data_IF_558602865526
#
_entry.id   IF_558602865526
#
_cell.length_a   1.000
_cell.length_b   1.000
_cell.length_c   1.000
_cell.angle_alpha   90.00
_cell.angle_beta   90.00
_cell.angle_gamma   90.00
#
_symmetry.space_group_name_H-M   'P 1'
#
loop_
_entity.id
_entity.type
_entity.pdbx_description
1 polymer ?
#
# COMPACT_ATOMS: atom_id res chain seq x y z
N UNK A 1 -39.34 -6.69 -3.40
CA UNK A 1 -39.38 -7.62 -3.38
C UNK A 1 -37.42 -8.33 -3.16
N UNK A 2 -38.39 -8.84 -1.55
CA UNK A 2 -36.81 -9.80 -0.56
C UNK A 2 -36.90 -11.00 -1.04
N UNK A 3 -35.37 -11.36 -1.56
CA UNK A 3 -35.74 -13.34 -1.49
C UNK A 3 -34.32 -13.15 -0.65
N UNK A 4 -34.82 -14.09 0.39
CA UNK A 4 -33.72 -14.75 0.74
C UNK A 4 -33.72 -16.00 0.62
N UNK A 5 -31.92 -16.34 0.43
CA UNK A 5 -31.89 -18.00 0.35
C UNK A 5 -30.51 -17.94 0.60
N UNK A 6 -29.99 -18.08 1.35
CA UNK A 6 -29.49 -19.43 1.87
C UNK A 6 -29.65 -19.78 3.63
N UNK A 7 -30.33 -20.62 3.96
CA UNK A 7 -30.25 -20.75 5.68
C UNK A 7 -29.07 -21.79 5.69
N UNK A 8 -28.27 -21.61 6.37
CA UNK A 8 -27.09 -21.94 7.74
C UNK A 8 -27.29 -21.87 8.70
N UNK A 9 -27.15 -22.32 9.84
CA UNK A 9 -27.11 -21.76 11.08
C UNK A 9 -25.48 -21.21 11.03
N UNK A 10 -24.95 -20.98 10.22
CA UNK A 10 -23.70 -20.16 10.91
C UNK A 10 -23.85 -18.60 11.32
N UNK A 11 -23.24 -18.34 12.57
CA UNK A 11 -22.99 -16.74 12.20
C UNK A 11 -22.48 -15.93 11.07
N UNK A 12 -23.25 -15.10 10.90
CA UNK A 12 -23.02 -14.35 9.69
C UNK A 12 -22.08 -13.26 10.52
N UNK A 13 -20.81 -13.16 10.07
CA UNK A 13 -19.84 -12.11 10.28
C UNK A 13 -20.51 -11.01 9.96
N UNK A 14 -19.88 -9.93 11.17
CA UNK A 14 -20.49 -8.67 10.70
C UNK A 14 -19.47 -7.75 9.98
N UNK A 15 -19.95 -7.10 8.87
CA UNK A 15 -19.25 -6.49 7.91
C UNK A 15 -18.20 -5.90 8.19
N UNK A 16 -18.10 -5.26 9.75
CA UNK A 16 -16.54 -4.88 10.15
C UNK A 16 -15.73 -6.18 10.42
N UNK A 17 -16.28 -7.11 10.93
CA UNK A 17 -15.16 -8.09 11.26
C UNK A 17 -14.99 -8.79 9.71
N UNK A 18 -15.53 -8.74 8.64
CA UNK A 18 -15.34 -8.96 7.45
C UNK A 18 -14.18 -8.43 6.55
N UNK A 19 -14.30 -7.08 6.78
CA UNK A 19 -13.31 -6.30 6.67
C UNK A 19 -12.44 -6.11 7.62
N UNK A 20 -11.86 -6.37 8.88
CA UNK A 20 -10.95 -6.68 9.32
C UNK A 20 -10.17 -7.97 9.16
N UNK A 21 -10.79 -9.02 8.71
CA UNK A 21 -9.97 -10.13 7.60
C UNK A 21 -9.35 -9.66 6.41
N UNK A 22 -10.30 -9.39 5.48
CA UNK A 22 -9.44 -8.26 4.33
C UNK A 22 -8.59 -7.80 4.34
N UNK A 23 -8.55 -6.80 5.88
CA UNK A 23 -7.08 -5.94 5.62
C UNK A 23 -6.17 -6.55 6.62
N UNK A 24 -6.30 -8.27 7.09
CA UNK A 24 -5.37 -8.65 7.22
C UNK A 24 -4.80 -9.59 6.38
N UNK A 25 -5.46 -10.16 5.26
CA UNK A 25 -4.98 -10.71 3.94
C UNK A 25 -4.50 -9.94 2.78
N UNK A 26 -4.37 -8.43 3.36
CA UNK A 26 -3.97 -7.22 2.76
C UNK A 26 -2.66 -7.23 3.07
N UNK A 27 -2.31 -7.54 4.53
CA UNK A 27 -0.90 -7.04 5.05
C UNK A 27 0.46 -7.76 4.26
N UNK A 28 1.33 -6.64 4.37
CA UNK A 28 2.58 -7.56 3.60
C UNK A 28 2.99 -8.53 4.36
N UNK A 29 3.36 -9.63 3.98
CA UNK A 29 4.02 -10.98 4.16
C UNK A 29 5.03 -11.42 3.91
N UNK A 30 6.53 -11.19 3.90
CA UNK A 30 7.42 -11.28 3.05
C UNK A 30 7.61 -13.35 2.16
N UNK A 31 6.44 -13.80 2.79
CA UNK A 31 6.48 -15.15 2.04
C UNK A 31 5.05 -15.36 1.28
N UNK A 32 4.03 -14.08 0.71
CA UNK A 32 2.61 -14.41 0.55
C UNK A 32 3.15 -13.54 -0.54
N UNK A 33 2.94 -14.34 -2.14
CA UNK A 33 2.89 -14.33 -3.45
C UNK A 33 2.10 -13.11 -3.74
N UNK A 34 1.06 -12.35 -3.49
CA UNK A 34 0.41 -11.85 -4.16
C UNK A 34 -1.04 -11.61 -3.28
N UNK A 35 -1.00 -10.37 -2.25
CA UNK A 35 -2.40 -10.25 -1.73
C UNK A 35 -3.31 -9.30 -2.29
N UNK A 36 -3.04 -8.97 -3.55
CA UNK A 36 -3.83 -8.45 -4.23
C UNK A 36 -4.79 -9.38 -4.94
N UNK A 37 -4.40 -10.45 -5.23
CA UNK A 37 -4.90 -11.23 -5.93
C UNK A 37 -5.99 -12.32 -4.96
N UNK A 38 -5.16 -11.90 -3.43
CA UNK A 38 -5.94 -12.70 -2.78
C UNK A 38 -7.58 -11.76 -2.57
N UNK A 39 -7.69 -9.88 -2.53
CA UNK A 39 -8.50 -9.60 -2.66
C UNK A 39 -9.37 -9.22 -4.00
N UNK A 40 -8.98 -9.68 -5.08
CA UNK A 40 -9.67 -9.55 -5.95
C UNK A 40 -10.41 -10.67 -6.38
N UNK A 41 -10.03 -12.35 -5.36
CA UNK A 41 -10.42 -13.41 -5.94
C UNK A 41 -11.84 -13.24 -4.41
N UNK A 42 -11.44 -12.59 -2.82
CA UNK A 42 -12.37 -12.19 -2.13
C UNK A 42 -13.71 -11.55 -2.74
N UNK A 43 -13.50 -10.29 -3.69
CA UNK A 43 -14.25 -9.58 -4.69
C UNK A 43 -15.27 -10.25 -5.43
N UNK A 44 -14.87 -11.56 -5.83
CA UNK A 44 -16.10 -12.32 -6.34
C UNK A 44 -16.94 -13.68 -5.83
N UNK A 45 -16.56 -13.95 -4.19
CA UNK A 45 -17.50 -14.57 -3.72
C UNK A 45 -18.55 -14.09 -3.80
N UNK A 46 -19.01 -13.13 -2.85
CA UNK A 46 -20.37 -12.61 -3.09
C UNK A 46 -20.77 -10.96 -2.81
N UNK A 47 -21.78 -10.34 -3.36
CA UNK A 47 -22.43 -9.18 -3.37
C UNK A 47 -22.10 -8.52 -2.45
N UNK A 48 -21.86 -9.00 -1.28
CA UNK A 48 -21.30 -8.19 0.38
C UNK A 48 -19.90 -7.87 0.34
N UNK A 49 -19.22 -9.11 0.22
CA UNK A 49 -17.39 -9.21 -0.03
C UNK A 49 -17.39 -8.13 -1.15
N UNK A 50 -17.79 -8.10 -2.07
CA UNK A 50 -17.41 -7.43 -3.25
C UNK A 50 -17.43 -6.10 -2.65
N UNK A 51 -18.99 -4.70 -1.97
CA UNK A 51 -18.93 -3.74 -1.53
C UNK A 51 -18.22 -3.20 -0.53
N UNK A 52 -17.78 -4.70 0.54
CA UNK A 52 -16.92 -3.93 1.12
C UNK A 52 -15.65 -4.16 0.58
N UNK A 53 -14.72 -4.82 -0.01
CA UNK A 53 -13.67 -4.44 -0.55
C UNK A 53 -13.37 -2.99 -1.40
N UNK A 54 -14.40 -3.69 -2.24
CA UNK A 54 -14.81 -2.42 -3.57
C UNK A 54 -14.48 -0.79 -2.58
N UNK A 55 -15.03 -0.88 -1.30
CA UNK A 55 -15.76 0.53 -0.60
C UNK A 55 -14.71 0.69 0.66
N UNK A 56 -13.84 -0.07 0.96
CA UNK A 56 -12.60 0.80 1.69
C UNK A 56 -11.43 0.65 0.99
N UNK A 57 -11.20 2.15 0.88
CA UNK A 57 -9.93 2.43 0.09
C UNK A 57 -8.61 2.62 1.01
N UNK A 58 -9.07 2.63 2.33
CA UNK A 58 -7.31 1.83 2.93
C UNK A 58 -7.22 0.65 2.69
N UNK A 59 -8.10 -0.55 2.23
CA UNK A 59 -7.90 -1.75 2.31
C UNK A 59 -7.02 -1.91 1.08
N UNK A 60 -7.21 -0.81 0.07
CA UNK A 60 -6.69 -1.02 -1.52
C UNK A 60 -5.45 0.11 -1.40
N UNK A 61 -4.44 0.53 -0.42
CA UNK A 61 -3.85 1.24 -0.09
C UNK A 61 -2.72 0.87 0.96
N UNK A 62 -3.15 -0.66 1.96
CA UNK A 62 -2.42 -1.79 1.90
C UNK A 62 -1.91 -2.57 1.08
N UNK A 63 -2.54 -2.74 -0.29
CA UNK A 63 -2.01 -3.65 -1.43
C UNK A 63 -0.92 -2.70 -2.43
N UNK A 64 -0.23 -1.70 -2.06
CA UNK A 64 0.74 -1.45 -2.13
C UNK A 64 2.08 -1.84 -2.46
N UNK A 65 2.00 -3.14 -2.84
CA UNK A 65 3.71 -3.55 -3.24
C UNK A 65 4.33 -3.43 -4.72
N UNK A 66 5.13 -1.96 -4.46
CA UNK A 66 5.29 -1.77 -5.72
C UNK A 66 5.82 -2.50 -7.27
N UNK A 67 6.47 -3.57 -6.50
CA UNK A 67 6.89 -4.43 -7.54
C UNK A 67 6.19 -5.04 -8.39
N UNK A 68 4.70 -5.33 -8.08
CA UNK A 68 3.47 -5.66 -8.55
C UNK A 68 3.31 -4.92 -9.88
N UNK A 69 4.06 -3.41 -9.54
CA UNK A 69 3.11 -2.99 -10.79
C UNK A 69 4.32 -2.94 -12.09
N UNK A 70 5.28 -3.55 -12.06
CA UNK A 70 6.12 -4.11 -12.77
C UNK A 70 5.42 -4.58 -14.29
N UNK A 71 5.70 -4.51 -14.82
CA UNK A 71 4.77 -5.46 -16.17
C UNK A 71 3.17 -5.18 -15.84
N UNK A 72 3.11 -4.50 -15.12
CA UNK A 72 0.88 -4.40 -14.61
C UNK A 72 0.29 -3.40 -16.14
N UNK A 73 -0.30 -3.91 -16.54
CA UNK A 73 -1.15 -2.08 -17.46
C UNK A 73 -1.34 -1.07 -17.03
N UNK A 74 -0.81 -0.06 -17.50
CA UNK A 74 -1.41 0.71 -16.68
C UNK A 74 -2.58 1.55 -16.30
N UNK A 75 -3.47 1.06 -16.91
CA UNK A 75 -4.85 1.08 -16.51
C UNK A 75 -6.18 0.44 -15.54
N UNK A 76 -4.73 -0.62 -15.17
CA UNK A 76 -5.11 -1.07 -14.20
C UNK A 76 -3.88 -0.79 -12.76
N UNK A 77 -2.96 -0.05 -12.73
CA UNK A 77 -2.60 0.62 -11.97
C UNK A 77 -3.32 1.93 -11.42
N UNK A 78 -3.90 2.55 -12.76
CA UNK A 78 -4.86 3.71 -12.19
C UNK A 78 -5.60 3.32 -11.95
N UNK A 79 -6.29 1.93 -12.11
CA UNK A 79 -7.48 1.79 -11.22
C UNK A 79 -7.34 1.41 -9.67
N UNK A 80 -6.16 0.97 -9.54
CA UNK A 80 -5.82 0.78 -8.03
C UNK A 80 -5.01 1.76 -7.38
N UNK A 81 -4.83 2.86 -7.84
CA UNK A 81 -4.61 3.97 -7.12
C UNK A 81 -5.72 4.70 -7.05
N UNK A 82 -6.36 4.71 -8.06
CA UNK A 82 -7.91 5.20 -8.08
C UNK A 82 -8.67 4.55 -6.69
N UNK A 83 -8.73 3.57 -6.55
CA UNK A 83 -9.28 3.30 -5.48
C UNK A 83 -8.76 3.24 -3.97
N UNK A 84 -7.15 3.67 -3.95
CA UNK A 84 -6.76 4.41 -2.88
C UNK A 84 -7.05 5.06 -2.31
N UNK A 85 -7.42 6.36 -2.91
CA UNK A 85 -8.25 7.56 -2.95
C UNK A 85 -6.95 8.56 -1.59
N UNK A 86 -7.68 8.55 -1.12
CA UNK A 86 -7.01 9.22 0.56
C UNK A 86 -7.13 8.07 1.22
N UNK A 87 -7.22 6.79 1.39
CA UNK A 87 -6.60 5.68 2.24
C UNK A 87 -5.44 5.98 3.14
N UNK A 88 -5.30 5.02 3.91
CA UNK A 88 -3.42 4.88 4.57
C UNK A 88 -3.15 4.11 3.52
N UNK A 89 -1.60 4.48 3.25
CA UNK A 89 -0.68 3.95 2.37
C UNK A 89 0.26 2.92 3.08
N UNK A 90 0.52 1.52 2.59
CA UNK A 90 1.55 0.98 2.88
C UNK A 90 2.07 0.23 1.70
N UNK A 91 3.36 1.00 1.59
CA UNK A 91 4.45 0.69 0.56
C UNK A 91 5.32 -0.54 0.59
N UNK A 92 5.83 -1.45 -0.02
CA UNK A 92 6.34 -2.67 0.26
C UNK A 92 7.15 -2.89 -1.14
N UNK A 93 8.25 -3.12 -1.06
CA UNK A 93 9.05 -3.97 -2.39
C UNK A 93 9.83 -3.22 -3.45
N UNK A 94 10.00 -3.85 -3.96
CA UNK A 94 11.27 -2.79 -5.11
C UNK A 94 11.24 -2.12 -5.66
N UNK A 95 11.83 -0.83 -6.23
CA UNK A 95 11.86 0.41 -7.11
C UNK A 95 12.50 -0.31 -8.15
N UNK A 96 11.93 0.10 -9.39
CA UNK A 96 12.74 -0.15 -10.79
C UNK A 96 12.23 1.20 -11.29
N UNK A 97 12.93 1.71 -12.52
CA UNK A 97 12.23 2.15 -13.72
C UNK A 97 11.00 2.30 -13.75
N UNK A 98 10.21 1.22 -14.37
CA UNK A 98 9.16 0.95 -14.35
C UNK A 98 8.02 1.76 -13.38
N UNK A 99 8.60 1.40 -11.89
CA UNK A 99 7.91 1.75 -10.95
C UNK A 99 7.80 3.04 -10.58
N UNK A 100 8.56 4.07 -11.29
CA UNK A 100 8.90 5.48 -10.89
C UNK A 100 7.57 6.22 -10.64
N UNK A 101 6.33 5.94 -11.64
CA UNK A 101 5.42 6.47 -11.45
C UNK A 101 4.36 6.46 -10.06
N UNK A 102 4.61 4.79 -10.08
CA UNK A 102 3.84 4.84 -8.36
C UNK A 102 4.78 5.68 -7.41
N UNK A 103 5.78 5.92 -7.32
CA UNK A 103 6.48 7.11 -6.62
C UNK A 103 6.31 8.31 -6.81
N UNK A 104 5.78 8.37 -7.62
CA UNK A 104 5.25 10.28 -7.98
C UNK A 104 3.91 10.22 -7.17
N UNK A 105 2.99 9.12 -7.26
CA UNK A 105 1.77 9.18 -6.58
C UNK A 105 2.25 9.18 -5.08
N UNK A 106 3.23 8.27 -4.59
CA UNK A 106 3.39 8.66 -3.05
C UNK A 106 3.87 9.80 -2.63
N UNK A 107 4.76 10.66 -3.54
CA UNK A 107 5.16 11.98 -2.95
C UNK A 107 3.97 12.88 -3.09
N UNK A 108 3.15 12.71 -3.95
CA UNK A 108 1.73 13.70 -3.93
C UNK A 108 1.09 13.40 -2.63
N UNK A 109 1.19 11.71 -2.20
CA UNK A 109 0.22 10.82 -0.38
C UNK A 109 0.74 11.14 0.55
N UNK A 110 2.58 11.75 0.99
CA UNK A 110 2.96 11.58 1.60
C UNK A 110 2.44 11.70 2.90
N UNK A 111 1.22 12.73 3.18
CA UNK A 111 0.66 12.60 4.40
C UNK A 111 -0.09 11.52 4.96
N UNK A 112 -0.15 10.40 3.64
CA UNK A 112 -0.67 9.58 4.02
C UNK A 112 -0.20 7.96 4.11
N UNK A 113 0.92 8.22 4.28
CA UNK A 113 1.89 7.28 3.91
C UNK A 113 1.61 7.19 5.75
N UNK A 114 1.57 5.73 6.08
CA UNK A 114 1.88 4.60 7.01
C UNK A 114 3.24 4.25 7.25
N UNK A 115 3.36 3.21 6.00
CA UNK A 115 4.32 2.30 6.33
C UNK A 115 4.93 2.06 5.14
N UNK A 116 6.07 2.30 5.12
CA UNK A 116 7.28 2.30 3.44
C UNK A 116 8.61 1.51 3.77
N UNK A 117 8.70 -0.14 2.96
CA UNK A 117 10.02 0.04 3.31
C UNK A 117 10.08 -1.12 2.05
N UNK A 118 10.60 0.47 1.47
CA UNK A 118 11.16 -0.24 0.09
C UNK A 118 13.00 -0.57 -0.07
N UNK A 119 13.17 -1.25 -1.93
CA UNK A 119 14.51 -1.71 -1.97
C UNK A 119 14.80 -0.76 -3.32
N UNK A 120 15.57 0.41 -3.32
CA UNK A 120 15.60 0.63 -4.64
C UNK A 120 16.59 -0.21 -5.39
N UNK A 121 16.40 -0.75 -6.43
CA UNK A 121 17.17 -2.00 -7.18
C UNK A 121 17.80 -1.04 -8.25
N UNK A 122 19.32 -1.16 -7.56
CA UNK A 122 20.45 0.25 -8.35
C UNK A 122 20.74 -1.03 -9.37
N UNK A 123 20.34 -0.37 -10.52
CA UNK A 123 21.03 -0.88 -12.08
C UNK A 123 21.99 -0.13 -12.55
N UNK A 124 23.10 -0.24 -12.87
CA UNK A 124 23.93 0.82 -13.79
C UNK A 124 23.72 1.76 -14.46
N UNK A 125 22.09 2.26 -14.67
CA UNK A 125 21.60 3.13 -15.77
C UNK A 125 20.71 3.62 -14.71
N UNK A 126 20.27 3.50 -13.69
CA UNK A 126 19.32 3.94 -13.07
C UNK A 126 19.84 5.26 -11.91
N UNK A 127 19.62 6.91 -12.28
CA UNK A 127 19.89 7.97 -11.61
C UNK A 127 19.59 7.70 -9.97
N UNK A 128 19.98 7.57 -9.15
CA UNK A 128 19.07 7.80 -7.23
C UNK A 128 18.15 8.47 -7.85
N UNK A 129 17.33 7.78 -6.99
CA UNK A 129 16.00 8.90 -6.65
C UNK A 129 16.36 9.58 -5.55
N UNK A 130 15.19 10.58 -5.98
CA UNK A 130 15.11 11.51 -5.17
C UNK A 130 14.51 11.95 -3.91
N UNK A 131 14.68 11.60 -2.84
CA UNK A 131 14.28 11.02 -1.80
C UNK A 131 13.97 12.19 -1.29
N UNK A 132 14.28 13.25 -1.33
CA UNK A 132 14.22 15.04 -0.30
C UNK A 132 12.55 14.98 0.15
N UNK A 133 11.77 14.12 -0.52
CA UNK A 133 10.21 13.73 0.03
C UNK A 133 10.05 13.54 1.37
N UNK A 134 10.87 12.31 2.09
CA UNK A 134 11.25 12.14 3.23
C UNK A 134 11.93 13.11 4.50
N UNK A 135 12.29 14.85 3.70
CA UNK A 135 12.31 15.18 4.42
C UNK A 135 10.73 16.50 4.57
N UNK A 136 10.04 16.14 3.93
CA UNK A 136 8.65 16.84 4.36
C UNK A 136 8.05 16.11 5.54
N UNK A 137 6.85 16.94 6.05
CA UNK A 137 6.23 16.31 7.18
C UNK A 137 5.29 15.14 6.88
N UNK A 138 5.27 13.86 7.56
CA UNK A 138 5.04 12.39 7.35
C UNK A 138 3.79 12.16 8.86
N UNK A 139 2.76 13.28 9.20
CA UNK A 139 1.88 12.89 10.46
C UNK A 139 1.20 11.78 10.66
N UNK A 140 1.42 10.82 10.00
CA UNK A 140 0.71 9.34 9.70
C UNK A 140 1.75 8.21 9.74
N UNK A 141 2.83 8.96 9.49
CA UNK A 141 4.35 7.90 9.53
C UNK A 141 4.73 6.84 10.74
N UNK A 142 4.50 5.68 10.63
CA UNK A 142 4.61 4.99 11.67
C UNK A 142 6.15 4.03 11.37
N UNK A 143 6.25 3.72 10.01
CA UNK A 143 7.90 3.02 10.08
C UNK A 143 8.52 3.20 8.43
N UNK A 144 9.48 3.17 8.12
CA UNK A 144 10.24 3.78 7.65
C UNK A 144 11.69 2.73 7.26
N UNK A 145 11.89 2.05 5.78
CA UNK A 145 12.90 1.56 5.61
C UNK A 145 12.89 1.85 3.98
N UNK A 146 14.17 2.32 3.76
CA UNK A 146 14.88 2.44 2.30
C UNK A 146 16.13 1.72 2.16
N UNK A 147 16.34 0.50 0.93
CA UNK A 147 17.59 -0.09 1.01
C UNK A 147 18.45 -0.07 -0.38
N UNK A 148 18.90 0.12 -0.74
CA UNK A 148 20.51 0.50 -0.05
C UNK A 148 19.87 2.42 0.27
N UNK A 149 19.54 2.65 1.51
CA UNK A 149 19.82 4.27 1.55
C UNK A 149 21.14 4.55 1.49
N UNK A 150 21.49 5.26 0.48
CA UNK A 150 22.09 6.16 -0.16
C UNK A 150 21.82 7.75 0.84
N UNK A 151 22.44 7.66 1.89
CA UNK A 151 22.07 9.20 1.97
C UNK A 151 22.93 10.25 0.80
N UNK A 152 22.65 10.90 0.12
CA UNK A 152 22.90 12.09 -0.27
C UNK A 152 23.66 12.69 0.76
N UNK A 153 24.48 13.21 1.19
CA UNK A 153 25.33 14.19 2.41
C UNK A 153 24.26 15.36 2.73
N UNK A 154 22.74 14.53 3.46
CA UNK A 154 21.98 15.97 3.68
C UNK A 154 22.41 16.90 4.54
N UNK A 155 22.32 17.74 4.04
CA UNK A 155 23.01 19.72 4.09
C UNK A 155 22.43 19.78 5.62
N UNK A 156 23.16 18.96 6.15
CA UNK A 156 22.86 20.10 8.32
C UNK A 156 21.50 19.39 8.48
N UNK A 157 20.73 19.13 7.89
CA UNK A 157 19.30 19.00 8.37
C UNK A 157 19.04 17.81 9.01
N UNK A 158 18.41 17.47 10.64
CA UNK A 158 17.94 16.23 10.91
C UNK A 158 17.01 15.86 10.43
N UNK A 159 17.02 14.81 9.98
CA UNK A 159 15.47 13.66 9.37
C UNK A 159 14.15 14.00 10.40
N UNK A 160 14.41 13.84 11.15
CA UNK A 160 13.88 13.82 12.21
C UNK A 160 13.98 15.29 13.02
N UNK A 161 13.04 15.69 14.05
CA UNK A 161 12.90 16.86 14.58
C UNK A 161 13.50 17.32 15.99
N UNK A 162 14.21 16.19 16.01
CA UNK A 162 15.18 15.55 17.30
C UNK A 162 13.92 14.68 18.20
N UNK A 163 12.99 13.86 17.75
CA UNK A 163 11.58 13.53 18.21
C UNK A 163 12.29 12.09 17.48
N UNK A 164 12.52 11.36 18.18
CA UNK A 164 13.18 10.06 17.53
C UNK A 164 11.20 9.22 18.02
N UNK A 165 10.95 8.15 17.34
CA UNK A 165 9.80 7.35 18.14
C UNK A 165 10.26 6.52 19.00
N UNK A 166 9.62 6.59 20.23
CA UNK A 166 10.37 5.70 21.44
C UNK A 166 10.19 4.41 20.89
N UNK A 167 11.16 3.30 21.18
CA UNK A 167 10.66 2.14 21.12
C UNK A 167 10.34 1.42 22.36
#
# INVERSE_FOLDING_TARGET
>A
MHNYAIASTGRILPPELLLEVFMQNAAYHETDDWPIDTTLNCSQVCKLWRMIILGCSSLWGRLMQVHMFEGMQRSWTETILSRTGNGSLWVHGFLSLDTHYVLQYLVDKWENVETMNVEECATVRTPPFNWSFLLKEAPNLQSLSVFPFQPTPLSGSPLFNNVAPEV
#
